data_IF_656381706754
#
_entry.id   IF_656381706754
#
_cell.length_a   1.000
_cell.length_b   1.000
_cell.length_c   1.000
_cell.angle_alpha   90.00
_cell.angle_beta   90.00
_cell.angle_gamma   90.00
#
_symmetry.space_group_name_H-M   'P 1'
#
loop_
_entity.id
_entity.type
_entity.pdbx_description
1 polymer ?
#
# COMPACT_ATOMS: atom_id res chain seq x y z
N UNK A 1 -19.88 -3.28 3.84
CA UNK A 1 -19.96 -3.54 5.01
C UNK A 1 -19.94 -5.02 5.45
N UNK A 2 -19.76 -5.70 6.86
CA UNK A 2 -19.40 -7.05 7.53
C UNK A 2 -20.26 -7.03 8.34
N UNK A 3 -20.51 -8.07 8.56
CA UNK A 3 -21.40 -8.62 9.62
C UNK A 3 -20.37 -9.04 10.90
N UNK A 4 -21.41 -8.79 12.21
CA UNK A 4 -20.23 -8.28 13.22
C UNK A 4 -20.06 -9.85 14.29
N UNK A 5 -20.92 -10.73 14.14
CA UNK A 5 -20.19 -11.71 14.83
C UNK A 5 -19.30 -12.35 13.31
N UNK A 6 -19.18 -12.52 11.97
CA UNK A 6 -18.36 -12.81 11.35
C UNK A 6 -16.80 -12.15 11.41
N UNK A 7 -17.02 -10.67 11.93
CA UNK A 7 -15.89 -10.16 11.81
C UNK A 7 -14.90 -10.18 13.11
N UNK A 8 -16.11 -10.09 14.21
CA UNK A 8 -15.59 -10.19 16.02
C UNK A 8 -15.04 -11.87 16.04
N UNK A 9 -15.90 -12.40 15.66
CA UNK A 9 -15.76 -14.50 16.32
C UNK A 9 -15.42 -14.88 15.60
N UNK A 10 -15.18 -14.83 13.98
CA UNK A 10 -14.61 -15.96 12.91
C UNK A 10 -13.20 -15.06 12.74
N UNK A 11 -13.06 -13.64 12.67
CA UNK A 11 -12.24 -12.94 12.43
C UNK A 11 -11.20 -12.42 13.17
N UNK A 12 -11.56 -12.44 14.83
CA UNK A 12 -11.08 -11.54 15.67
C UNK A 12 -10.92 -10.48 15.10
N UNK A 13 -11.32 -9.40 14.46
CA UNK A 13 -11.45 -8.28 14.00
C UNK A 13 -9.89 -8.06 13.23
N UNK A 14 -9.90 -6.65 12.99
CA UNK A 14 -8.47 -6.35 12.27
C UNK A 14 -7.13 -6.86 13.73
N UNK A 15 -6.25 -6.60 12.71
CA UNK A 15 -4.81 -7.35 13.26
C UNK A 15 -4.25 -6.14 13.97
N UNK A 16 -4.19 -5.73 15.33
CA UNK A 16 -3.72 -4.55 15.98
C UNK A 16 -2.38 -4.47 16.35
N UNK A 17 -1.48 -5.64 15.85
CA UNK A 17 0.24 -5.67 15.36
C UNK A 17 0.57 -5.46 14.46
N UNK A 18 -0.03 -4.17 13.36
CA UNK A 18 0.58 -3.92 12.57
C UNK A 18 1.02 -2.62 12.85
N UNK A 19 2.32 -2.09 12.40
CA UNK A 19 3.58 -1.26 13.14
C UNK A 19 2.69 0.25 13.03
N UNK A 20 1.71 0.55 12.10
CA UNK A 20 1.07 1.64 11.49
C UNK A 20 -0.23 1.31 10.81
N UNK A 21 -1.19 2.13 10.86
CA UNK A 21 -2.31 1.87 10.61
C UNK A 21 -2.33 2.09 8.76
N UNK A 22 -1.93 0.81 8.34
CA UNK A 22 -1.81 0.55 7.32
C UNK A 22 -1.64 -1.12 7.07
N UNK A 23 -2.21 -1.43 5.81
CA UNK A 23 -2.34 -2.88 5.53
C UNK A 23 -3.51 -4.12 6.39
N UNK A 24 -3.96 -3.46 7.38
CA UNK A 24 -4.86 -4.04 8.66
C UNK A 24 -6.10 -4.29 7.48
N UNK A 25 -6.42 -3.58 6.83
CA UNK A 25 -8.02 -3.49 5.66
C UNK A 25 -7.20 -4.81 4.56
N UNK A 26 -5.93 -4.82 4.03
CA UNK A 26 -5.62 -5.32 3.31
C UNK A 26 -5.51 -7.11 3.71
N UNK A 27 -4.96 -7.25 5.11
CA UNK A 27 -4.93 -8.31 5.93
C UNK A 27 -6.40 -8.90 5.70
N UNK A 28 -7.10 -8.00 6.43
CA UNK A 28 -8.36 -8.68 6.86
C UNK A 28 -9.26 -9.38 5.29
N UNK A 29 -8.90 -8.15 4.38
CA UNK A 29 -9.10 -8.94 3.29
C UNK A 29 -8.84 -10.09 2.57
N UNK A 30 -7.50 -10.43 2.93
CA UNK A 30 -7.15 -11.34 2.21
C UNK A 30 -7.42 -13.02 3.16
N UNK A 31 -7.51 -12.55 4.56
CA UNK A 31 -8.07 -13.84 5.17
C UNK A 31 -9.58 -13.78 4.98
N UNK A 32 -10.29 -13.26 4.22
CA UNK A 32 -11.61 -13.37 3.82
C UNK A 32 -11.92 -13.65 3.02
N UNK A 33 -10.98 -13.56 1.86
CA UNK A 33 -10.81 -14.15 0.47
C UNK A 33 -10.14 -16.16 0.49
N UNK A 34 -9.19 -16.08 1.46
CA UNK A 34 -8.69 -17.22 2.04
C UNK A 34 -9.87 -18.51 2.23
N UNK A 35 -10.75 -17.81 2.95
CA UNK A 35 -11.86 -18.89 3.72
C UNK A 35 -13.08 -18.87 2.47
N UNK A 36 -12.81 -18.08 1.04
CA UNK A 36 -13.75 -18.47 0.35
C UNK A 36 -15.21 -17.44 0.36
N UNK A 37 -14.93 -16.28 1.09
CA UNK A 37 -16.31 -15.41 1.63
C UNK A 37 -16.28 -14.52 0.26
N UNK A 38 -18.05 -14.44 -0.43
CA UNK A 38 -17.47 -13.19 -1.30
C UNK A 38 -18.34 -12.10 -0.60
N UNK A 39 -17.65 -11.39 -1.74
CA UNK A 39 -18.26 -9.73 -1.43
C UNK A 39 -18.72 -8.95 -2.29
N UNK A 40 -20.16 -8.24 -2.35
CA UNK A 40 -20.31 -7.88 -3.37
C UNK A 40 -20.06 -6.36 -3.30
N UNK A 41 -19.08 -5.70 -4.17
CA UNK A 41 -19.00 -4.58 -4.40
C UNK A 41 -20.42 -3.32 -5.14
N UNK A 42 -20.93 -3.01 -4.71
CA UNK A 42 -22.04 -2.03 -4.17
C UNK A 42 -21.64 -0.38 -5.05
N UNK A 43 -21.31 -0.71 -6.70
CA UNK A 43 -21.19 0.58 -7.19
C UNK A 43 -21.97 1.93 -6.89
N UNK A 44 -23.11 1.95 -6.54
CA UNK A 44 -23.32 3.19 -6.45
C UNK A 44 -23.35 3.67 -4.99
N UNK A 45 -23.14 2.66 -3.96
CA UNK A 45 -22.52 3.48 -2.76
C UNK A 45 -21.12 3.77 -2.69
N UNK A 46 -20.98 5.35 -2.91
CA UNK A 46 -19.99 5.63 -2.36
C UNK A 46 -19.95 6.85 -1.54
N UNK A 47 -18.83 7.24 -0.73
CA UNK A 47 -18.85 8.13 0.23
C UNK A 47 -17.70 9.13 -0.52
N UNK A 48 -17.84 10.69 -0.20
CA UNK A 48 -16.74 11.57 -0.19
C UNK A 48 -15.88 11.97 0.72
N UNK A 49 -14.69 11.37 0.96
CA UNK A 49 -13.62 11.70 1.85
C UNK A 49 -13.12 13.05 1.66
N UNK A 50 -12.73 13.94 2.83
CA UNK A 50 -11.82 15.04 2.60
C UNK A 50 -10.92 15.25 2.38
N UNK A 51 -10.39 15.98 1.69
CA UNK A 51 -8.86 16.04 0.78
C UNK A 51 -7.94 16.39 2.43
N UNK A 52 -7.19 15.21 2.69
CA UNK A 52 -5.83 15.29 3.25
C UNK A 52 -4.65 15.96 2.87
N UNK A 53 -4.14 17.59 3.30
CA UNK A 53 -2.91 17.63 2.85
C UNK A 53 -1.99 16.41 3.51
N UNK A 54 -1.57 15.90 2.81
CA UNK A 54 -0.19 14.96 3.21
C UNK A 54 1.32 15.80 3.51
N UNK A 55 1.24 15.63 4.74
CA UNK A 55 2.32 16.48 5.76
C UNK A 55 3.24 15.60 6.02
N UNK A 56 4.78 15.27 5.61
CA UNK A 56 5.45 14.20 5.34
C UNK A 56 5.60 12.94 5.23
N UNK A 57 4.97 13.50 3.85
CA UNK A 57 4.65 12.07 3.02
C UNK A 57 5.84 10.92 2.93
N UNK A 58 7.09 11.03 3.27
CA UNK A 58 8.55 10.12 2.45
C UNK A 58 7.99 9.27 3.86
N UNK A 59 7.80 10.07 5.33
CA UNK A 59 7.25 9.11 6.35
C UNK A 59 5.83 7.93 6.15
N UNK A 60 5.09 9.02 5.91
CA UNK A 60 4.19 7.77 5.42
C UNK A 60 4.31 6.95 4.67
N UNK A 61 4.79 7.38 3.50
CA UNK A 61 5.08 6.05 2.32
C UNK A 61 6.08 4.82 2.95
N UNK A 62 7.08 5.43 4.26
CA UNK A 62 8.01 4.88 4.79
C UNK A 62 7.17 3.59 5.73
N UNK A 63 6.65 4.50 6.68
CA UNK A 63 5.64 3.71 7.70
C UNK A 63 4.73 2.69 6.87
N UNK A 64 4.16 3.18 5.89
CA UNK A 64 3.10 1.46 4.64
C UNK A 64 4.33 0.84 4.54
N UNK A 65 5.32 1.26 4.05
CA UNK A 65 6.23 -0.16 3.74
C UNK A 65 6.87 -1.33 4.89
N UNK A 66 7.03 -0.39 5.99
CA UNK A 66 6.95 -1.65 7.39
C UNK A 66 5.84 -2.20 7.60
N UNK A 67 4.68 -1.52 7.26
CA UNK A 67 3.61 -2.85 7.21
C UNK A 67 3.52 -3.59 6.33
N UNK A 68 3.65 -2.96 5.19
CA UNK A 68 3.50 -4.34 3.80
C UNK A 68 4.65 -5.21 4.15
N UNK A 69 5.90 -4.95 5.20
CA UNK A 69 7.04 -6.42 5.22
C UNK A 69 6.09 -7.08 6.52
N UNK A 70 5.26 -6.49 7.32
CA UNK A 70 4.87 -7.30 8.55
C UNK A 70 3.97 -8.35 7.80
N UNK A 71 2.66 -7.51 7.06
CA UNK A 71 1.92 -8.41 6.48
C UNK A 71 2.84 -9.43 5.48
N UNK A 72 3.60 -9.32 4.54
CA UNK A 72 4.30 -9.94 3.95
C UNK A 72 5.01 -11.28 4.53
N UNK A 73 5.76 -11.08 6.16
CA UNK A 73 6.04 -11.73 7.04
C UNK A 73 4.62 -12.39 7.20
N UNK A 74 3.77 -11.86 7.66
CA UNK A 74 2.54 -12.93 8.06
C UNK A 74 1.64 -13.70 7.39
N UNK A 75 2.15 -13.54 5.56
CA UNK A 75 1.41 -14.06 4.26
C UNK A 75 2.40 -14.28 3.74
N UNK A 76 3.46 -15.04 3.44
CA UNK A 76 4.75 -15.45 2.61
C UNK A 76 4.21 -15.55 1.25
N UNK A 77 2.89 -16.50 0.93
CA UNK A 77 2.52 -16.80 0.11
C UNK A 77 2.00 -15.64 -1.04
N UNK A 78 2.09 -14.31 -0.24
CA UNK A 78 1.69 -13.19 -0.50
C UNK A 78 2.67 -12.21 -1.54
N UNK A 79 4.13 -12.56 -1.17
CA UNK A 79 5.57 -12.07 -1.94
C UNK A 79 5.98 -12.32 -3.25
N UNK A 80 4.97 -13.37 -4.09
CA UNK A 80 5.03 -13.25 -5.45
C UNK A 80 4.04 -12.07 -6.15
N UNK A 81 3.20 -11.89 -5.26
CA UNK A 81 2.31 -10.57 -5.86
C UNK A 81 2.98 -9.22 -5.37
N UNK A 82 3.99 -9.25 -4.13
CA UNK A 82 4.53 -7.87 -3.36
C UNK A 82 5.60 -8.49 -3.56
N UNK A 83 6.66 -7.93 -4.58
CA UNK A 83 8.47 -8.04 -4.90
C UNK A 83 9.05 -7.26 -5.08
N UNK A 84 10.33 -7.27 -5.33
CA UNK A 84 11.25 -6.05 -6.00
C UNK A 84 10.53 -5.35 -7.49
N UNK A 85 10.32 -6.86 -7.87
CA UNK A 85 9.82 -6.83 -9.45
C UNK A 85 8.52 -5.44 -9.37
N UNK A 86 7.13 -5.51 -8.33
CA UNK A 86 6.18 -4.85 -8.07
C UNK A 86 6.67 -3.47 -7.93
N UNK A 87 7.91 -3.28 -6.95
CA UNK A 87 8.41 -1.97 -6.92
C UNK A 87 9.21 -1.56 -7.91
N UNK A 88 9.93 -2.00 -8.60
CA UNK A 88 9.72 -1.49 -9.92
C UNK A 88 9.82 -1.04 -11.19
N UNK A 89 8.26 -1.31 -11.09
CA UNK A 89 7.11 -1.21 -12.20
C UNK A 89 6.52 0.04 -11.28
N UNK A 90 6.43 0.26 -9.77
CA UNK A 90 5.72 1.53 -9.55
C UNK A 90 7.13 2.73 -9.41
N UNK A 91 8.24 2.52 -9.36
CA UNK A 91 8.91 3.15 -9.57
C UNK A 91 8.84 3.59 -11.13
N UNK A 92 9.18 2.86 -12.07
CA UNK A 92 8.70 3.63 -13.28
C UNK A 92 7.53 4.06 -13.84
N UNK A 93 6.22 3.53 -13.34
CA UNK A 93 5.24 4.25 -13.74
C UNK A 93 5.37 5.44 -12.78
N UNK A 94 6.20 5.88 -11.57
CA UNK A 94 6.03 6.87 -10.78
C UNK A 94 7.02 8.31 -11.43
N UNK A 95 8.27 7.60 -11.72
CA UNK A 95 8.96 8.52 -12.31
C UNK A 95 9.25 8.96 -13.55
N UNK A 96 8.95 7.98 -14.53
CA UNK A 96 8.95 8.27 -15.74
C UNK A 96 7.41 9.00 -16.27
N UNK A 97 6.53 7.94 -15.93
CA UNK A 97 5.25 8.26 -16.64
C UNK A 97 4.69 9.24 -15.97
N UNK A 98 5.16 9.69 -14.50
CA UNK A 98 4.17 10.93 -14.24
C UNK A 98 5.69 12.15 -13.75
N UNK A 99 6.30 11.97 -13.04
CA UNK A 99 6.92 12.62 -12.28
C UNK A 99 7.63 13.62 -13.56
N UNK A 100 8.57 12.86 -14.89
CA UNK A 100 9.56 13.13 -15.25
C UNK A 100 8.57 14.26 -16.53
N UNK A 101 7.04 13.28 -16.82
CA UNK A 101 6.39 13.82 -18.07
C UNK A 101 5.73 15.26 -17.18
N UNK A 102 5.11 15.40 -15.66
CA UNK A 102 4.47 16.47 -15.76
C UNK A 102 5.59 17.62 -14.84
N UNK A 103 7.06 17.47 -14.78
CA UNK A 103 7.99 18.29 -14.65
C UNK A 103 7.78 19.29 -14.88
N UNK A 104 7.84 19.26 -16.64
CA UNK A 104 8.11 20.73 -17.67
C UNK A 104 6.44 21.28 -17.58
N UNK A 105 5.25 20.37 -18.00
CA UNK A 105 3.78 20.88 -17.24
C UNK A 105 3.67 22.33 -16.08
N UNK A 106 4.24 21.77 -15.47
CA UNK A 106 3.80 22.72 -13.99
C UNK A 106 5.81 23.15 -13.81
N UNK A 107 5.99 23.52 -14.59
CA UNK A 107 7.42 24.19 -14.11
C UNK A 107 8.37 23.97 -13.45
N UNK A 108 8.40 22.79 -12.66
CA UNK A 108 9.35 21.63 -11.56
C UNK A 108 8.59 22.31 -10.31
N UNK A 109 7.44 23.03 -10.40
CA UNK A 109 6.46 23.16 -8.91
C UNK A 109 6.70 21.86 -8.46
N UNK A 110 7.09 21.44 -7.08
CA UNK A 110 6.88 20.28 -6.16
C UNK A 110 7.97 19.21 -6.62
N UNK A 111 8.96 19.40 -7.83
CA UNK A 111 9.39 18.44 -8.74
C UNK A 111 9.87 17.31 -6.96
N UNK A 112 11.14 18.73 -6.65
CA UNK A 112 12.03 17.39 -5.69
C UNK A 112 11.19 16.40 -4.50
N UNK A 113 9.83 17.30 -3.83
CA UNK A 113 8.91 16.73 -3.20
C UNK A 113 8.11 15.21 -3.45
N UNK A 114 8.46 15.42 -5.08
CA UNK A 114 7.96 14.45 -5.88
C UNK A 114 8.99 12.77 -6.29
N UNK A 115 10.35 13.61 -6.32
CA UNK A 115 11.32 12.92 -6.34
C UNK A 115 11.66 11.90 -5.50
N UNK A 116 11.13 12.68 -3.91
CA UNK A 116 11.55 11.58 -2.59
C UNK A 116 10.86 10.41 -2.66
N UNK A 117 9.72 10.29 -3.22
CA UNK A 117 8.50 9.80 -3.33
C UNK A 117 8.89 8.24 -4.08
N UNK A 118 9.66 8.73 -5.17
CA UNK A 118 10.44 7.77 -6.60
C UNK A 118 11.78 7.06 -5.59
N UNK A 119 12.13 7.73 -5.21
CA UNK A 119 13.79 7.50 -4.61
C UNK A 119 13.34 6.55 -3.80
N UNK A 120 12.28 6.68 -3.03
CA UNK A 120 11.72 5.50 -1.73
C UNK A 120 10.87 4.07 -2.77
N UNK A 121 10.43 4.40 -3.71
CA UNK A 121 10.11 3.08 -4.32
C UNK A 121 11.51 2.54 -5.01
N UNK A 122 11.99 3.35 -5.48
CA UNK A 122 13.98 2.43 -5.85
C UNK A 122 14.06 1.57 -4.46
N UNK A 123 14.47 2.45 -3.57
CA UNK A 123 14.79 1.65 -1.99
C UNK A 123 14.03 0.49 -1.82
N UNK A 124 12.78 0.56 -1.89
CA UNK A 124 12.02 -0.88 -1.76
C UNK A 124 12.20 -1.90 -2.65
N UNK A 125 12.49 -1.38 -3.96
CA UNK A 125 12.78 -2.25 -4.95
C UNK A 125 14.42 -2.84 -4.03
N UNK A 126 15.12 -2.27 -3.81
CA UNK A 126 16.20 -2.75 -3.67
C UNK A 126 16.77 -3.78 -2.77
N UNK A 127 16.04 -3.10 -0.94
CA UNK A 127 15.34 -3.74 -0.14
C UNK A 127 14.92 -5.21 -0.38
N UNK A 128 14.07 -5.35 -1.36
CA UNK A 128 13.24 -6.06 -1.00
C UNK A 128 13.96 -7.45 -2.33
N UNK A 129 14.93 -7.44 -2.90
CA UNK A 129 15.52 -7.81 -4.09
C UNK A 129 16.75 -8.24 -3.22
N UNK A 130 17.40 -7.86 -1.77
CA UNK A 130 18.36 -8.08 -1.23
C UNK A 130 17.80 -8.68 -0.32
N UNK A 131 17.13 -8.18 0.55
CA UNK A 131 16.61 -8.80 1.90
C UNK A 131 15.65 -9.90 1.44
N UNK A 132 15.48 -11.01 1.57
CA UNK A 132 14.62 -11.80 1.67
C UNK A 132 13.87 -11.94 2.67
N UNK A 133 12.99 -10.57 2.57
CA UNK A 133 11.76 -10.57 4.16
C UNK A 133 10.99 -11.58 3.67
#
# INVERSE_FOLDING_TARGET
>A
MINKNLFLNDFNGFDEQFPYAAMEDVDLNYRLNKKGISKLFVKNAYVVHPWRLQKNMWRITLNRFKSTLYFLNKHPERKKDINSKYYLIAFYNSFIKNTLKNSFKYRFRGFFKKIIYDALQLYFFVYTLIYKY
#
